data_IF_349207327111
#
_entry.id   IF_349207327111
#
_cell.length_a   1.000
_cell.length_b   1.000
_cell.length_c   1.000
_cell.angle_alpha   90.00
_cell.angle_beta   90.00
_cell.angle_gamma   90.00
#
_symmetry.space_group_name_H-M   'P 1'
#
loop_
_entity.id
_entity.type
_entity.pdbx_description
1 polymer ?
#
# COMPACT_ATOMS: atom_id res chain seq x y z
N UNK A 1 6.08 1.35 35.40
CA UNK A 1 6.51 2.63 35.47
C UNK A 1 6.32 3.23 33.77
N UNK A 2 5.90 3.91 33.07
CA UNK A 2 5.21 4.56 31.82
C UNK A 2 6.63 5.03 31.47
N UNK A 3 7.49 5.70 31.61
CA UNK A 3 8.94 5.80 31.19
C UNK A 3 9.77 4.85 30.14
N UNK A 4 9.47 3.37 30.38
CA UNK A 4 10.13 2.49 29.67
C UNK A 4 9.53 2.19 28.49
N UNK A 5 8.42 2.33 28.64
CA UNK A 5 7.21 1.58 27.67
C UNK A 5 7.39 2.84 26.25
N UNK A 6 7.01 3.90 26.53
CA UNK A 6 7.25 5.25 25.34
C UNK A 6 7.95 4.88 24.55
N UNK A 7 9.45 5.03 25.65
CA UNK A 7 10.64 4.92 24.69
C UNK A 7 11.06 3.55 24.19
N UNK A 8 10.52 2.66 24.38
CA UNK A 8 10.00 0.93 23.20
C UNK A 8 9.22 1.28 22.17
N UNK A 9 8.09 2.10 22.18
CA UNK A 9 7.01 2.65 21.36
C UNK A 9 8.01 3.25 20.51
N UNK A 10 8.59 4.59 20.89
CA UNK A 10 8.99 5.41 20.12
C UNK A 10 10.02 4.82 19.15
N UNK A 11 10.62 3.77 19.79
CA UNK A 11 12.25 2.97 18.97
C UNK A 11 11.19 2.15 17.66
N UNK A 12 10.07 1.63 18.34
CA UNK A 12 9.70 0.71 17.30
C UNK A 12 9.20 1.57 15.65
N UNK A 13 8.38 2.77 16.47
CA UNK A 13 8.12 3.46 15.10
C UNK A 13 8.89 4.30 14.28
N UNK A 14 10.37 4.28 15.16
CA UNK A 14 11.74 5.16 14.41
C UNK A 14 11.47 3.96 13.40
N UNK A 15 12.12 2.78 13.64
CA UNK A 15 11.97 1.26 12.84
C UNK A 15 11.40 1.53 11.86
N UNK A 16 10.16 1.59 12.02
CA UNK A 16 8.93 1.40 11.07
C UNK A 16 8.91 2.76 9.89
N UNK A 17 9.97 3.30 10.22
CA UNK A 17 9.73 4.94 8.71
C UNK A 17 9.32 6.25 10.29
N UNK A 18 9.30 6.52 10.63
CA UNK A 18 8.48 7.50 11.89
C UNK A 18 10.03 8.93 11.50
N UNK A 19 9.71 9.91 11.47
CA UNK A 19 10.48 10.89 11.19
C UNK A 19 11.37 10.90 12.81
N UNK A 20 12.57 11.13 12.69
CA UNK A 20 13.05 11.28 13.87
C UNK A 20 13.24 12.53 14.84
N UNK A 21 12.97 12.08 15.92
CA UNK A 21 12.56 12.92 16.68
C UNK A 21 13.90 12.89 17.76
N UNK A 22 14.23 14.44 17.48
CA UNK A 22 15.75 14.54 18.63
C UNK A 22 15.33 14.09 19.95
N UNK A 23 14.07 14.20 20.40
CA UNK A 23 14.06 13.46 21.63
C UNK A 23 14.56 12.29 22.41
N UNK A 24 14.57 11.49 21.21
CA UNK A 24 14.35 10.16 21.39
C UNK A 24 16.08 9.51 20.97
N UNK A 25 17.30 10.65 20.45
CA UNK A 25 18.69 10.68 20.28
C UNK A 25 19.23 11.07 21.78
N UNK A 26 20.04 10.00 22.24
CA UNK A 26 20.87 10.84 22.92
C UNK A 26 21.71 11.55 22.72
N UNK A 27 21.96 12.83 23.41
CA UNK A 27 22.91 14.23 22.94
C UNK A 27 24.04 14.17 23.94
N UNK A 28 25.58 14.17 23.21
CA UNK A 28 26.32 14.30 24.10
C UNK A 28 26.41 15.71 24.37
N UNK A 29 26.37 16.10 26.07
CA UNK A 29 26.44 17.38 26.44
C UNK A 29 27.82 17.79 26.09
N UNK A 30 28.63 17.37 26.41
CA UNK A 30 30.36 17.89 25.52
C UNK A 30 30.27 18.24 23.92
N UNK A 31 30.05 17.97 23.40
CA UNK A 31 30.02 17.87 21.85
C UNK A 31 29.09 18.45 21.50
N UNK A 32 28.03 18.38 21.79
CA UNK A 32 26.50 18.81 21.03
C UNK A 32 26.09 17.88 20.16
N UNK A 33 26.53 16.73 19.85
CA UNK A 33 26.37 15.64 18.88
C UNK A 33 25.64 14.70 19.05
N UNK A 34 24.92 14.47 18.43
CA UNK A 34 23.95 13.28 18.71
C UNK A 34 24.55 11.88 18.57
N UNK A 35 24.82 10.96 19.57
CA UNK A 35 25.06 9.60 19.24
C UNK A 35 24.76 8.54 18.16
N UNK A 36 24.94 8.01 17.42
CA UNK A 36 24.67 6.80 16.61
C UNK A 36 23.67 5.56 16.78
N UNK A 37 22.29 5.97 17.11
CA UNK A 37 21.61 4.77 17.45
C UNK A 37 21.06 3.68 15.76
N UNK A 38 20.88 2.70 16.49
CA UNK A 38 20.41 1.42 15.76
C UNK A 38 19.54 0.48 16.60
N UNK A 39 18.20 0.60 15.62
CA UNK A 39 16.68 -0.29 16.19
C UNK A 39 16.56 -1.11 15.26
N UNK A 40 16.49 -2.20 15.17
CA UNK A 40 16.21 -3.63 14.67
C UNK A 40 14.96 -4.44 15.16
N UNK A 41 14.09 -4.38 14.08
CA UNK A 41 13.22 -5.66 14.56
C UNK A 41 13.00 -6.74 13.94
N UNK A 42 12.85 -7.53 14.09
CA UNK A 42 12.96 -9.04 13.63
C UNK A 42 10.96 -9.68 13.49
N UNK A 43 10.63 -9.73 12.42
CA UNK A 43 8.89 -10.35 12.51
C UNK A 43 9.38 -11.95 12.08
N UNK A 44 8.57 -12.73 12.21
CA UNK A 44 8.13 -14.06 12.02
C UNK A 44 7.00 -13.62 10.96
N UNK A 45 7.01 -14.20 9.83
CA UNK A 45 6.10 -14.45 8.69
C UNK A 45 5.63 -15.72 8.62
N UNK A 46 4.30 -16.26 9.70
CA UNK A 46 4.10 -17.30 9.60
C UNK A 46 2.76 -17.91 8.43
N UNK A 47 1.80 -16.71 8.21
CA UNK A 47 0.79 -16.66 8.05
C UNK A 47 1.23 -16.24 5.54
N UNK A 48 0.38 -17.89 4.87
CA UNK A 48 0.58 -17.42 3.52
C UNK A 48 0.16 -16.21 3.09
N UNK A 49 -0.63 -15.49 3.48
CA UNK A 49 -1.36 -14.10 2.76
C UNK A 49 -0.32 -13.00 3.35
N UNK A 50 0.51 -13.19 3.94
CA UNK A 50 1.35 -11.79 4.29
C UNK A 50 2.50 -12.17 3.58
N UNK A 51 3.17 -13.58 3.58
CA UNK A 51 4.23 -13.76 2.51
C UNK A 51 4.02 -13.41 0.93
N UNK A 52 2.57 -13.53 0.46
CA UNK A 52 2.23 -13.33 -0.71
C UNK A 52 2.53 -11.38 -1.15
N UNK A 53 1.85 -10.92 0.28
CA UNK A 53 1.70 -9.36 0.44
C UNK A 53 3.09 -8.56 0.18
N UNK A 54 4.05 -9.54 1.27
CA UNK A 54 5.72 -8.96 0.92
C UNK A 54 6.03 -9.02 -0.37
N UNK A 55 6.28 -10.71 -0.59
CA UNK A 55 6.44 -10.92 -2.11
C UNK A 55 6.31 -9.85 -3.26
N UNK A 56 4.85 -9.38 -3.47
CA UNK A 56 5.00 -8.26 -4.16
C UNK A 56 5.42 -6.91 -3.72
N UNK A 57 5.78 -6.75 -2.76
CA UNK A 57 7.14 -5.51 -2.61
C UNK A 57 8.25 -6.16 -2.67
N UNK A 58 8.40 -6.99 -3.44
CA UNK A 58 10.45 -7.57 -3.39
C UNK A 58 10.53 -7.99 -2.05
N UNK A 59 10.10 -8.23 -0.93
CA UNK A 59 10.84 -8.51 0.35
C UNK A 59 10.28 -10.16 0.38
N UNK A 60 11.30 -10.31 0.68
CA UNK A 60 11.09 -12.01 0.62
C UNK A 60 11.85 -12.99 1.71
N UNK A 61 11.14 -13.35 2.90
CA UNK A 61 11.49 -13.51 4.08
C UNK A 61 12.58 -14.70 4.62
N UNK A 62 13.88 -14.47 5.15
CA UNK A 62 14.29 -15.75 4.85
C UNK A 62 14.27 -15.97 6.42
N UNK A 63 14.50 -17.60 6.36
CA UNK A 63 14.11 -18.43 7.69
C UNK A 63 12.65 -17.52 8.25
N UNK A 64 11.61 -18.10 7.41
CA UNK A 64 10.67 -17.04 7.93
C UNK A 64 10.55 -15.79 8.46
N UNK A 65 11.76 -14.80 8.30
CA UNK A 65 11.89 -14.06 9.18
C UNK A 65 12.27 -12.32 8.50
N UNK A 66 11.68 -11.46 8.85
CA UNK A 66 11.74 -10.26 8.22
C UNK A 66 12.32 -9.02 8.71
N UNK A 67 13.62 -8.91 8.65
CA UNK A 67 14.42 -7.64 9.32
C UNK A 67 13.99 -6.09 9.04
N UNK A 68 13.54 -5.33 9.82
CA UNK A 68 13.67 -4.16 9.96
C UNK A 68 14.40 -3.53 10.53
N UNK A 69 15.54 -2.63 10.12
CA UNK A 69 16.68 -1.97 10.80
C UNK A 69 16.50 -0.48 10.61
N UNK A 70 17.30 0.26 11.06
CA UNK A 70 17.36 2.03 11.00
C UNK A 70 18.30 2.26 11.88
N UNK A 71 19.31 2.96 11.22
CA UNK A 71 20.60 3.43 11.82
C UNK A 71 20.38 4.91 11.65
N UNK A 72 20.82 5.66 12.69
CA UNK A 72 20.55 7.35 12.17
C UNK A 72 22.40 7.12 12.70
N UNK A 73 22.92 8.68 12.24
CA UNK A 73 23.87 9.24 12.17
C UNK A 73 24.16 10.65 12.05
N UNK A 74 23.86 11.20 13.01
CA UNK A 74 24.38 13.05 12.54
C UNK A 74 22.56 13.11 12.17
N UNK A 75 21.73 12.67 13.00
CA UNK A 75 20.78 13.32 12.80
C UNK A 75 19.67 12.50 11.72
N UNK A 76 20.57 11.94 10.60
CA UNK A 76 20.10 11.15 9.43
C UNK A 76 19.97 9.90 9.56
N UNK A 77 18.78 9.63 9.64
CA UNK A 77 18.31 7.74 9.69
C UNK A 77 18.32 7.25 8.16
N UNK A 78 19.07 6.14 7.96
CA UNK A 78 19.28 5.22 6.40
C UNK A 78 18.30 3.94 7.62
N UNK A 79 17.48 3.29 6.58
CA UNK A 79 16.18 1.88 6.72
C UNK A 79 16.82 1.10 5.95
N UNK A 80 17.19 0.09 6.43
CA UNK A 80 17.11 -1.06 5.60
C UNK A 80 16.01 -2.18 6.32
N UNK A 81 15.78 -3.08 4.98
CA UNK A 81 14.84 -4.24 5.11
C UNK A 81 15.39 -5.59 4.79
N UNK A 82 16.16 -6.42 5.95
CA UNK A 82 17.07 -7.86 5.29
C UNK A 82 17.97 -7.26 4.56
N UNK A 83 18.88 -6.18 5.07
CA UNK A 83 20.33 -5.83 4.83
C UNK A 83 19.63 -5.05 3.99
N UNK A 84 19.10 -4.56 3.03
CA UNK A 84 18.73 -3.94 1.90
C UNK A 84 18.57 -2.59 2.15
N UNK A 85 18.97 -1.36 1.49
CA UNK A 85 18.81 -0.01 1.87
C UNK A 85 17.17 0.58 1.34
N UNK A 86 16.49 0.99 2.02
CA UNK A 86 14.84 1.30 1.23
C UNK A 86 14.63 2.51 1.69
N UNK A 87 14.07 2.99 0.77
CA UNK A 87 13.11 4.44 1.12
C UNK A 87 12.29 4.28 2.48
N UNK A 88 12.34 5.16 3.08
CA UNK A 88 11.38 5.24 4.34
C UNK A 88 9.70 5.00 4.04
N UNK A 89 9.48 5.08 2.84
CA UNK A 89 7.82 5.03 2.42
C UNK A 89 7.73 3.66 1.93
N UNK A 90 9.09 2.79 1.37
CA UNK A 90 9.10 1.73 1.25
C UNK A 90 8.69 0.68 2.53
N UNK A 91 9.52 1.08 3.52
CA UNK A 91 9.62 0.43 4.98
C UNK A 91 8.16 0.51 5.83
N UNK A 92 7.58 1.96 5.61
CA UNK A 92 6.20 2.06 5.86
C UNK A 92 5.08 0.82 5.70
N UNK A 93 5.40 0.90 4.37
CA UNK A 93 4.60 -0.11 3.00
C UNK A 93 4.39 -1.64 3.89
N UNK A 94 5.95 -1.98 4.10
CA UNK A 94 5.93 -3.43 4.60
C UNK A 94 6.24 -3.26 6.15
N UNK A 95 6.40 -2.47 6.46
CA UNK A 95 5.70 -2.39 8.33
C UNK A 95 4.06 -2.36 8.39
N UNK A 96 3.12 -1.89 7.59
CA UNK A 96 1.69 -2.24 7.79
C UNK A 96 0.93 -3.15 7.36
N UNK A 97 2.20 -4.29 6.74
CA UNK A 97 1.65 -5.68 6.40
C UNK A 97 2.08 -6.45 8.06
N UNK A 98 3.28 -6.11 8.41
CA UNK A 98 4.05 -7.05 9.57
C UNK A 98 3.21 -6.51 11.03
N UNK A 99 2.90 -5.25 11.16
CA UNK A 99 2.43 -4.69 12.69
C UNK A 99 1.70 -3.77 12.21
N UNK A 100 0.54 -3.90 13.53
CA UNK A 100 -0.75 -2.88 13.39
C UNK A 100 -0.56 -2.40 14.78
N UNK A 101 0.40 -1.10 15.05
CA UNK A 101 0.35 0.02 16.69
C UNK A 101 -0.52 0.52 16.82
N UNK A 102 -1.56 0.38 18.44
CA UNK A 102 -2.56 1.33 18.47
C UNK A 102 -1.68 2.10 19.55
N UNK A 103 -1.46 3.46 18.89
CA UNK A 103 -0.73 4.48 19.96
C UNK A 103 -1.71 5.79 19.97
N UNK A 104 -1.11 6.65 21.35
CA UNK A 104 -2.29 7.77 21.04
C UNK A 104 -2.11 9.17 20.50
N UNK A 105 -1.44 8.58 19.30
CA UNK A 105 -0.59 9.62 18.41
C UNK A 105 -0.37 9.03 17.35
N UNK A 106 -0.78 7.93 16.59
CA UNK A 106 -0.49 7.17 15.37
C UNK A 106 -1.91 6.53 14.60
N UNK A 107 -1.29 6.59 13.46
CA UNK A 107 -2.42 6.43 12.36
C UNK A 107 -3.43 5.44 12.41
N UNK A 108 -4.46 5.44 12.80
CA UNK A 108 -5.90 4.82 13.25
C UNK A 108 -6.71 4.44 11.85
N UNK A 109 -5.69 3.11 11.94
CA UNK A 109 -6.18 2.12 10.98
C UNK A 109 -7.66 1.83 10.70
N UNK A 110 -8.21 2.17 12.09
CA UNK A 110 -9.46 2.43 12.23
C UNK A 110 -10.21 3.35 11.84
N UNK A 111 -9.42 4.89 11.88
CA UNK A 111 -10.09 5.71 10.86
C UNK A 111 -10.28 5.93 9.81
N UNK A 112 -9.27 4.87 8.53
CA UNK A 112 -9.91 4.66 7.40
C UNK A 112 -10.83 4.38 7.22
N UNK A 113 -12.10 4.66 6.40
CA UNK A 113 -13.24 4.06 5.98
C UNK A 113 -13.31 2.76 4.91
N UNK A 114 -12.01 2.54 4.73
CA UNK A 114 -11.60 1.37 3.78
C UNK A 114 -11.37 0.13 4.58
N UNK A 115 -10.76 0.70 5.79
CA UNK A 115 -9.29 -0.75 6.32
C UNK A 115 -11.12 -1.13 7.34
N UNK A 116 -11.86 -0.46 7.97
CA UNK A 116 -13.86 -0.71 8.37
C UNK A 116 -14.02 -1.94 8.11
N UNK A 117 -13.91 -1.84 6.78
CA UNK A 117 -14.87 -2.86 5.99
C UNK A 117 -13.69 -4.03 5.27
N UNK A 118 -12.63 -4.08 5.87
CA UNK A 118 -11.75 -5.32 5.57
C UNK A 118 -11.98 -5.78 6.97
N UNK A 119 -11.97 -4.65 7.93
CA UNK A 119 -12.29 -5.35 9.47
C UNK A 119 -13.33 -6.47 9.54
N UNK A 120 -14.11 -5.44 8.80
CA UNK A 120 -15.38 -6.30 8.93
C UNK A 120 -15.81 -7.78 8.11
N UNK A 121 -15.11 -7.86 7.21
CA UNK A 121 -15.04 -8.71 6.24
C UNK A 121 -14.26 -9.97 6.85
N UNK A 122 -13.56 -9.83 7.44
CA UNK A 122 -12.68 -10.64 8.21
C UNK A 122 -12.94 -11.64 9.18
N UNK A 123 -13.98 -10.28 10.42
CA UNK A 123 -14.73 -10.91 11.01
C UNK A 123 -15.84 -11.62 10.88
N UNK A 124 -16.39 -12.05 9.15
CA UNK A 124 -17.62 -12.52 9.18
C UNK A 124 -16.62 -13.84 8.19
N UNK A 125 -15.75 -13.77 8.39
CA UNK A 125 -15.06 -15.19 7.99
C UNK A 125 -15.41 -15.61 6.56
N UNK A 126 -15.16 -17.44 6.32
CA UNK A 126 -15.40 -17.73 4.76
C UNK A 126 -16.68 -17.57 4.21
N UNK A 127 -17.32 -17.50 4.71
CA UNK A 127 -18.84 -17.29 4.03
C UNK A 127 -19.41 -16.08 3.36
N UNK A 128 -18.06 -14.89 3.62
CA UNK A 128 -18.29 -13.98 2.80
C UNK A 128 -17.24 -13.57 1.66
N UNK A 129 -16.13 -14.65 1.47
CA UNK A 129 -15.12 -15.15 0.40
C UNK A 129 -15.73 -15.24 -1.00
N UNK A 130 -16.24 -16.60 -0.50
CA UNK A 130 -17.20 -16.84 -1.74
C UNK A 130 -18.19 -15.79 -2.53
N UNK A 131 -18.86 -14.84 -2.00
CA UNK A 131 -20.14 -13.94 -2.18
C UNK A 131 -19.58 -12.81 -2.87
N UNK A 132 -18.13 -12.53 -2.09
CA UNK A 132 -17.29 -11.45 -2.81
C UNK A 132 -16.45 -12.17 -3.98
N UNK A 133 -16.14 -12.96 -4.14
CA UNK A 133 -15.28 -13.46 -5.55
C UNK A 133 -16.40 -13.52 -6.66
N UNK A 134 -17.97 -14.03 -6.46
CA UNK A 134 -19.23 -13.83 -7.04
C UNK A 134 -19.37 -12.53 -7.98
N UNK A 135 -19.11 -11.77 -6.66
CA UNK A 135 -19.61 -9.89 -6.90
C UNK A 135 -18.66 -9.37 -7.74
N UNK A 136 -17.03 -9.86 -7.80
CA UNK A 136 -16.34 -9.40 -8.00
C UNK A 136 -15.88 -9.48 -9.24
N UNK A 137 -16.47 -11.17 -9.75
CA UNK A 137 -16.97 -11.76 -11.27
C UNK A 137 -17.63 -10.84 -12.06
N UNK A 138 -19.28 -10.61 -11.32
CA UNK A 138 -19.99 -10.12 -12.20
C UNK A 138 -19.95 -8.66 -12.19
N UNK A 139 -18.89 -7.91 -11.40
CA UNK A 139 -18.80 -6.48 -11.50
C UNK A 139 -18.20 -6.55 -12.97
N UNK A 140 -16.87 -7.01 -13.12
CA UNK A 140 -15.98 -7.30 -14.00
C UNK A 140 -16.74 -7.62 -15.16
N UNK A 141 -17.43 -8.47 -15.22
CA UNK A 141 -18.22 -8.39 -16.24
C UNK A 141 -19.10 -7.49 -16.80
N UNK A 142 -20.33 -6.52 -15.81
CA UNK A 142 -20.64 -5.44 -15.76
C UNK A 142 -19.83 -4.52 -16.48
N UNK A 143 -18.69 -3.76 -15.71
CA UNK A 143 -17.64 -3.07 -16.34
C UNK A 143 -17.59 -3.41 -18.06
N UNK A 144 -17.07 -4.62 -18.32
CA UNK A 144 -16.61 -5.19 -19.84
C UNK A 144 -17.69 -4.74 -20.60
N UNK A 145 -19.15 -5.16 -20.31
CA UNK A 145 -19.97 -4.76 -21.03
C UNK A 145 -20.56 -3.24 -21.37
N UNK A 146 -20.31 -2.71 -20.44
CA UNK A 146 -20.22 -1.00 -20.60
C UNK A 146 -19.82 -0.49 -21.56
N UNK A 147 -17.90 -0.75 -21.38
CA UNK A 147 -17.12 -0.67 -22.19
C UNK A 147 -17.59 -1.03 -23.67
N UNK A 148 -17.87 -2.16 -24.12
CA UNK A 148 -18.54 -2.21 -24.78
C UNK A 148 -19.69 -1.88 -25.56
N UNK A 149 -20.81 -1.93 -25.22
CA UNK A 149 -21.13 -0.40 -25.15
C UNK A 149 -21.34 0.77 -25.74
N UNK A 150 -20.16 1.53 -24.43
CA UNK A 150 -19.72 2.46 -25.18
C UNK A 150 -18.97 2.66 -26.53
N UNK A 151 -17.96 1.79 -26.76
CA UNK A 151 -17.60 1.20 -28.24
C UNK A 151 -18.58 1.11 -28.46
N UNK A 152 -19.31 0.48 -29.10
CA UNK A 152 -20.41 0.41 -30.30
C UNK A 152 -21.39 1.49 -30.47
N UNK A 153 -21.57 2.60 -29.62
CA UNK A 153 -21.98 3.78 -29.48
C UNK A 153 -21.11 4.71 -30.22
N UNK A 154 -19.79 4.74 -30.57
CA UNK A 154 -19.28 5.27 -30.91
C UNK A 154 -18.65 5.08 -32.22
N UNK A 155 -18.78 3.62 -32.67
CA UNK A 155 -18.55 3.33 -34.16
C UNK A 155 -19.99 3.44 -34.78
N UNK A 156 -20.75 3.59 -33.98
CA UNK A 156 -22.48 3.80 -34.62
C UNK A 156 -22.69 5.42 -35.54
N UNK A 157 -21.96 6.20 -34.32
CA UNK A 157 -21.97 7.35 -34.74
C UNK A 157 -21.19 7.64 -35.90
N UNK A 158 -19.90 6.96 -36.34
CA UNK A 158 -18.63 7.68 -36.91
C UNK A 158 -19.41 6.32 -38.57
N UNK A 159 -20.38 5.50 -38.25
CA UNK A 159 -21.04 4.57 -38.99
C UNK A 159 -22.10 5.79 -39.83
N UNK A 160 -22.81 6.04 -39.12
CA UNK A 160 -23.87 7.05 -39.75
C UNK A 160 -23.11 8.27 -40.96
N UNK A 161 -22.28 8.96 -40.26
CA UNK A 161 -21.27 9.88 -40.88
C UNK A 161 -21.21 9.33 -42.42
N UNK A 162 -20.32 7.98 -42.17
CA UNK A 162 -19.91 7.88 -43.35
C UNK A 162 -20.83 7.44 -44.24
N UNK A 163 -22.36 7.12 -43.93
CA UNK A 163 -23.07 6.68 -44.60
C UNK A 163 -23.80 7.95 -45.30
N UNK A 164 -23.60 9.40 -44.62
CA UNK A 164 -24.76 10.38 -45.13
C UNK A 164 -23.66 10.87 -46.10
N UNK A 165 -22.31 10.31 -46.02
CA UNK A 165 -20.95 11.04 -46.54
C UNK A 165 -21.50 10.53 -48.29
N UNK A 166 -21.27 8.74 -48.49
CA UNK A 166 -21.26 8.38 -49.05
C UNK A 166 -22.71 8.59 -49.95
N UNK A 167 -23.60 9.12 -49.11
CA UNK A 167 -24.92 9.10 -49.99
C UNK A 167 -24.68 10.45 -50.73
N UNK A 168 -24.55 10.88 -50.28
CA UNK A 168 -24.32 12.18 -50.90
C UNK A 168 -23.31 12.60 -52.36
N UNK A 169 -22.15 11.33 -52.01
CA UNK A 169 -21.56 11.11 -53.36
C UNK A 169 -22.34 10.68 -54.25
N UNK A 170 -23.28 9.38 -54.22
CA UNK A 170 -23.58 8.96 -54.92
C UNK A 170 -24.87 9.78 -55.25
N UNK A 171 -25.62 10.76 -55.04
CA UNK A 171 -26.49 11.83 -55.31
C UNK A 171 -25.76 12.95 -56.19
N UNK A 172 -24.57 13.03 -56.21
CA UNK A 172 -23.50 14.18 -56.72
C UNK A 172 -23.04 13.54 -58.20
N UNK A 173 -23.14 12.09 -58.48
CA UNK A 173 -22.56 11.40 -59.36
C UNK A 173 -24.25 11.04 -60.67
N UNK A 174 -25.57 10.93 -59.41
CA UNK A 174 -26.56 10.61 -60.33
C UNK A 174 -27.41 12.05 -60.83
N UNK A 175 -27.02 13.11 -60.09
CA UNK A 175 -26.92 13.80 -61.18
C UNK A 175 -26.12 15.11 -61.98
N UNK A 176 -25.12 14.54 -62.58
CA UNK A 176 -23.83 14.72 -63.47
C UNK A 176 -24.70 14.17 -64.67
#
# INVERSE_FOLDING_TARGET
>A
TGAGKSIIIGSINLALGEKVQKEMLREDLQTGEFAPALVELVFTVENGQERQKLEALEVYPEDDQVILSRRIVGGRGTARVNGQSMPASAVREIAAILIDIHGQHEHQSLLSKRRHLEILDAYVGETLTEKKKALAETYRSYKKLVEEEKNAGIDGAEREREISFLEYEIREIEEA
#
